data_IF_920054994048
#
_entry.id   IF_920054994048
#
_cell.length_a   1.000
_cell.length_b   1.000
_cell.length_c   1.000
_cell.angle_alpha   90.00
_cell.angle_beta   90.00
_cell.angle_gamma   90.00
#
_symmetry.space_group_name_H-M   'P 1'
#
loop_
_entity.id
_entity.type
_entity.pdbx_description
1 polymer ?
#
# COMPACT_ATOMS: atom_id res chain seq x y z
N UNK A 1 -6.21 11.26 -5.00
CA UNK A 1 -5.42 10.09 -4.85
C UNK A 1 -4.57 9.11 -4.48
N UNK A 2 -4.15 8.38 -4.17
CA UNK A 2 -3.20 7.84 -3.60
C UNK A 2 -2.52 6.12 -4.07
N UNK A 3 -1.77 6.23 -4.87
CA UNK A 3 -1.60 4.73 -5.62
C UNK A 3 0.07 4.40 -5.20
N UNK A 4 0.42 3.09 -4.37
CA UNK A 4 1.29 2.84 -4.53
C UNK A 4 1.43 1.24 -4.39
N UNK A 5 2.83 1.01 -5.11
CA UNK A 5 3.54 -0.32 -5.78
C UNK A 5 4.59 -0.57 -4.53
N UNK A 6 3.96 -1.81 -3.90
CA UNK A 6 5.02 -2.67 -3.20
C UNK A 6 5.58 -3.73 -3.78
N UNK A 7 6.86 -3.55 -3.61
CA UNK A 7 8.18 -4.79 -4.31
C UNK A 7 7.80 -5.57 -3.14
N UNK A 8 8.15 -6.78 -3.45
CA UNK A 8 8.22 -7.90 -2.07
C UNK A 8 8.83 -8.87 -2.69
N UNK A 9 10.23 -9.15 -1.37
CA UNK A 9 10.33 -10.55 -1.40
C UNK A 9 10.54 -11.51 -0.18
N UNK A 10 9.75 -12.78 -0.75
CA UNK A 10 9.43 -13.56 0.23
C UNK A 10 11.14 -14.46 0.71
N UNK A 11 10.78 -14.83 1.90
CA UNK A 11 11.49 -15.49 2.91
C UNK A 11 11.79 -16.89 1.81
N UNK A 12 12.85 -17.91 1.84
CA UNK A 12 12.81 -19.21 1.28
C UNK A 12 11.68 -20.53 1.67
N UNK A 13 11.06 -20.69 1.44
CA UNK A 13 9.84 -21.63 1.85
C UNK A 13 8.92 -21.00 2.42
N UNK A 14 8.83 -19.47 2.14
CA UNK A 14 7.73 -18.80 3.54
C UNK A 14 6.74 -18.25 2.19
N UNK A 15 6.50 -19.04 0.95
CA UNK A 15 6.11 -18.46 -0.27
C UNK A 15 4.09 -18.78 0.03
N UNK A 16 3.78 -19.90 0.47
CA UNK A 16 2.64 -20.74 1.14
C UNK A 16 2.01 -19.81 2.03
N UNK A 17 2.58 -19.02 2.98
CA UNK A 17 2.55 -18.64 4.72
C UNK A 17 2.07 -17.23 4.13
N UNK A 18 3.10 -16.27 3.00
CA UNK A 18 2.75 -15.08 2.70
C UNK A 18 1.69 -15.21 2.13
N UNK A 19 1.18 -16.26 0.75
CA UNK A 19 0.01 -16.03 0.61
C UNK A 19 -0.82 -16.29 1.06
N UNK A 20 -1.28 -17.22 2.28
CA UNK A 20 -2.77 -17.22 3.12
C UNK A 20 -2.69 -15.98 3.79
N UNK A 21 -1.52 -15.25 4.73
CA UNK A 21 -1.24 -13.69 5.22
C UNK A 21 -2.22 -13.03 4.31
N UNK A 22 -1.72 -12.47 2.58
CA UNK A 22 -2.37 -12.01 1.64
C UNK A 22 -3.70 -11.77 1.20
N UNK A 23 -4.04 -12.98 1.06
CA UNK A 23 -5.26 -13.43 0.56
C UNK A 23 -6.41 -13.28 1.92
N UNK A 24 -5.72 -13.33 3.05
CA UNK A 24 -6.41 -12.42 4.20
C UNK A 24 -6.66 -11.50 4.89
N UNK A 25 -5.37 -10.22 4.19
CA UNK A 25 -5.20 -8.91 3.86
C UNK A 25 -6.35 -8.86 2.79
N UNK A 26 -6.38 -9.03 1.66
CA UNK A 26 -7.49 -9.13 0.86
C UNK A 26 -8.46 -8.89 0.70
N UNK A 27 -9.15 -10.01 1.58
CA UNK A 27 -10.65 -10.48 1.66
C UNK A 27 -11.20 -9.35 2.74
N UNK A 28 -10.41 -8.95 3.87
CA UNK A 28 -10.39 -7.94 4.70
C UNK A 28 -10.79 -6.66 4.65
N UNK A 29 -9.74 -6.28 3.68
CA UNK A 29 -9.45 -5.11 3.18
C UNK A 29 -11.08 -4.41 1.88
N UNK A 30 -10.87 -5.61 1.57
CA UNK A 30 -12.16 -5.00 0.22
C UNK A 30 -13.53 -5.50 1.12
N UNK A 31 -13.42 -5.98 2.26
CA UNK A 31 -14.89 -6.32 2.97
C UNK A 31 -15.46 -4.85 3.97
N UNK A 32 -14.24 -4.86 4.66
CA UNK A 32 -14.55 -3.77 5.47
C UNK A 32 -14.08 -2.35 5.62
N UNK A 33 -12.98 -1.94 4.31
CA UNK A 33 -12.73 -1.02 4.65
C UNK A 33 -13.52 -0.06 2.84
N UNK A 34 -13.75 1.48 3.10
CA UNK A 34 -13.75 2.20 2.16
C UNK A 34 -12.90 3.01 1.84
N UNK A 35 -12.73 3.43 0.53
CA UNK A 35 -11.93 4.46 0.13
C UNK A 35 -11.06 3.41 -0.69
N UNK A 36 -10.74 1.80 -0.64
CA UNK A 36 -10.37 1.38 -1.69
C UNK A 36 -10.38 1.27 -3.22
N UNK A 37 -9.33 1.32 -3.90
CA UNK A 37 -9.75 1.60 -5.30
C UNK A 37 -9.07 0.24 -5.69
N UNK A 38 -7.90 -0.19 -5.78
CA UNK A 38 -7.47 -1.15 -5.72
C UNK A 38 -6.39 -2.11 -4.69
N UNK A 39 -6.63 -2.84 -3.98
CA UNK A 39 -5.94 -3.68 -3.76
C UNK A 39 -5.51 -5.15 -4.10
N UNK A 40 -4.53 -5.19 -4.42
CA UNK A 40 -4.05 -6.53 -5.52
C UNK A 40 -3.01 -7.19 -5.11
N UNK A 41 -2.59 -8.84 -5.08
CA UNK A 41 -1.49 -9.05 -5.06
C UNK A 41 -1.56 -9.96 -5.95
N UNK A 42 0.05 -10.07 -6.62
CA UNK A 42 1.05 -10.63 -7.75
C UNK A 42 2.17 -11.15 -7.62
N UNK A 43 1.94 -12.24 -8.00
CA UNK A 43 3.41 -13.12 -8.19
C UNK A 43 4.11 -12.75 -9.23
N UNK A 44 5.27 -12.37 -9.38
CA UNK A 44 6.25 -11.76 -10.10
C UNK A 44 6.86 -13.24 -10.59
N UNK A 45 7.89 -12.66 -11.83
CA UNK A 45 8.23 -13.84 -12.68
C UNK A 45 9.54 -14.34 -11.96
N UNK A 46 10.55 -13.59 -11.00
CA UNK A 46 11.33 -14.74 -10.24
C UNK A 46 11.06 -15.03 -9.01
N UNK A 47 11.22 -16.21 -8.59
CA UNK A 47 11.03 -17.11 -7.51
C UNK A 47 10.91 -15.57 -5.88
N UNK A 48 10.06 -16.51 -5.55
CA UNK A 48 9.52 -15.29 -3.92
C UNK A 48 9.40 -13.91 -4.46
N UNK A 49 9.68 -13.21 -5.54
CA UNK A 49 8.99 -12.07 -5.94
C UNK A 49 7.70 -11.93 -5.61
N UNK A 50 6.73 -11.05 -4.91
CA UNK A 50 5.27 -10.40 -5.63
C UNK A 50 5.76 -8.54 -5.64
N UNK A 51 4.79 -8.62 -5.63
CA UNK A 51 3.77 -7.10 -6.20
C UNK A 51 2.11 -6.89 -5.16
N UNK A 52 2.31 -5.84 -4.69
CA UNK A 52 1.32 -5.38 -4.51
C UNK A 52 0.88 -4.13 -4.97
N UNK A 53 -0.20 -3.89 -5.59
CA UNK A 53 -0.86 -2.70 -5.94
C UNK A 53 -1.59 -1.83 -5.25
N UNK A 54 -1.42 -1.17 -4.37
CA UNK A 54 -2.60 -0.47 -3.39
C UNK A 54 -2.81 0.92 -4.16
N UNK A 55 -4.12 1.03 -4.27
CA UNK A 55 -4.85 2.54 -4.49
C UNK A 55 -6.24 2.61 -4.32
N UNK A 56 -6.17 3.70 -3.28
CA UNK A 56 -7.11 4.81 -2.55
C UNK A 56 -7.73 5.64 -3.28
N UNK A 57 -8.59 6.38 -2.78
CA UNK A 57 -9.53 7.60 -2.95
C UNK A 57 -8.49 9.25 -2.77
N UNK A 58 -7.79 8.95 -1.81
CA UNK A 58 -7.04 9.64 -1.06
C UNK A 58 -5.80 9.31 -0.36
N UNK A 59 -4.76 9.99 0.38
CA UNK A 59 -4.17 9.51 1.16
C UNK A 59 -4.11 9.45 2.38
N UNK A 60 -4.98 9.87 3.25
CA UNK A 60 -5.59 9.56 4.69
C UNK A 60 -6.91 7.96 4.42
N UNK A 61 -7.64 7.81 3.02
CA UNK A 61 -7.40 6.38 3.17
C UNK A 61 -6.65 5.16 3.14
N UNK A 62 -5.54 5.71 2.37
CA UNK A 62 -4.03 4.40 2.54
C UNK A 62 -3.92 4.48 4.02
N UNK A 63 -3.69 5.48 4.82
CA UNK A 63 -3.13 5.97 6.33
C UNK A 63 -4.59 4.81 6.79
N UNK A 64 -5.61 5.15 6.81
CA UNK A 64 -6.82 4.03 7.54
C UNK A 64 -6.58 2.77 7.12
N UNK A 65 -6.32 2.45 6.14
CA UNK A 65 -5.97 0.95 6.10
C UNK A 65 -4.63 0.68 6.64
N UNK A 66 -3.41 0.86 6.39
CA UNK A 66 -2.54 1.07 7.35
C UNK A 66 -2.85 0.84 9.11
N UNK A 67 -3.63 1.82 9.19
CA UNK A 67 -4.06 1.88 10.71
C UNK A 67 -5.07 0.41 11.42
N UNK A 68 -5.97 0.26 10.32
CA UNK A 68 -6.72 -1.03 10.36
C UNK A 68 -6.75 -1.87 11.08
N UNK A 69 -7.03 -2.26 12.21
CA UNK A 69 -7.04 -3.67 12.96
C UNK A 69 -6.46 -4.88 12.03
N UNK A 70 -7.13 -5.45 11.22
CA UNK A 70 -6.90 -6.44 10.47
C UNK A 70 -5.22 -6.37 9.82
N UNK A 71 -4.96 -5.15 9.61
CA UNK A 71 -3.40 -4.80 8.98
C UNK A 71 -2.52 -5.04 10.45
N UNK A 72 -2.72 -4.06 11.40
CA UNK A 72 -2.13 -4.13 12.30
C UNK A 72 -1.74 -5.39 12.96
N UNK A 73 -2.89 -6.18 13.05
CA UNK A 73 -2.67 -7.63 13.43
C UNK A 73 -1.82 -8.67 12.08
N UNK A 74 -2.32 -8.16 11.19
CA UNK A 74 -1.00 -9.06 10.07
C UNK A 74 0.51 -8.27 10.04
N UNK A 75 0.73 -7.85 10.64
CA UNK A 75 2.11 -6.71 10.65
C UNK A 75 3.08 -7.52 11.57
N UNK A 76 2.96 -8.23 12.53
CA UNK A 76 3.80 -8.93 13.17
C UNK A 76 4.08 -10.19 12.55
N UNK A 77 2.98 -10.64 11.96
CA UNK A 77 3.04 -12.42 10.84
C UNK A 77 3.60 -12.16 9.53
N UNK A 78 3.89 -10.76 9.38
CA UNK A 78 4.69 -10.60 7.79
C UNK A 78 6.14 -11.09 8.00
N UNK A 79 6.35 -9.81 9.24
CA UNK A 79 7.98 -9.56 9.65
C UNK A 79 8.42 -11.10 9.38
N UNK A 80 8.00 -12.37 9.56
CA UNK A 80 9.07 -13.46 9.61
C UNK A 80 9.39 -14.30 8.30
N UNK A 81 8.23 -13.87 7.75
CA UNK A 81 7.98 -14.34 6.26
C UNK A 81 8.45 -13.20 4.94
N UNK A 82 8.28 -12.14 5.07
CA UNK A 82 9.44 -10.89 4.38
C UNK A 82 10.57 -10.50 4.60
N UNK A 83 11.32 -11.07 3.65
CA UNK A 83 12.48 -11.02 3.45
C UNK A 83 13.22 -9.36 3.69
N UNK A 84 12.47 -8.85 2.27
CA UNK A 84 12.73 -7.21 1.70
C UNK A 84 11.07 -6.84 1.43
N UNK A 85 10.64 -5.49 1.75
CA UNK A 85 9.93 -4.93 0.78
C UNK A 85 10.40 -3.56 0.67
N UNK A 86 9.93 -3.10 -0.34
CA UNK A 86 10.20 -1.51 -0.76
C UNK A 86 9.25 -1.05 -1.24
N UNK A 87 8.51 0.15 -1.01
CA UNK A 87 7.42 0.75 -1.24
C UNK A 87 7.51 1.91 -1.77
N UNK A 88 6.84 2.28 -2.92
CA UNK A 88 6.64 3.21 -3.60
C UNK A 88 5.82 4.09 -4.62
N UNK A 89 5.76 4.95 -3.98
CA UNK A 89 4.28 6.07 -4.38
C UNK A 89 4.45 5.98 -6.06
N UNK A 90 3.49 6.11 -6.85
CA UNK A 90 3.86 6.13 -8.05
C UNK A 90 2.41 6.97 -9.23
N UNK A 91 2.32 7.34 -9.98
CA UNK A 91 2.14 8.44 -10.75
C UNK A 91 1.19 7.80 -11.83
N UNK A 92 -0.28 7.80 -12.01
CA UNK A 92 -0.19 7.09 -13.63
C UNK A 92 0.13 7.60 -14.46
N UNK A 93 0.53 7.77 -15.58
CA UNK A 93 0.95 8.27 -17.07
C UNK A 93 -0.43 8.76 -17.35
N UNK A 94 -0.49 10.16 -17.62
CA UNK A 94 -1.43 10.72 -18.35
C UNK A 94 -2.19 9.62 -19.41
N UNK A 95 -3.68 9.95 -19.24
CA UNK A 95 -4.72 8.90 -20.44
C UNK A 95 -4.34 7.51 -19.82
N UNK A 96 -3.39 6.84 -19.42
CA UNK A 96 -2.70 5.63 -19.15
C UNK A 96 -3.49 4.59 -18.38
N UNK A 97 -4.10 5.40 -17.41
CA UNK A 97 -5.15 4.88 -16.27
C UNK A 97 -6.09 5.52 -15.65
N UNK A 98 -6.97 4.81 -14.82
CA UNK A 98 -8.26 5.08 -14.50
C UNK A 98 -8.12 5.92 -13.74
N UNK A 99 -6.75 6.12 -13.15
CA UNK A 99 -6.73 6.21 -11.34
C UNK A 99 -5.86 8.39 -11.76
N UNK A 100 -6.26 9.19 -10.56
CA UNK A 100 -5.56 10.35 -10.66
C UNK A 100 -4.09 10.50 -10.02
N UNK A 101 -3.76 11.17 -10.23
CA UNK A 101 -2.72 11.67 -9.23
C UNK A 101 -2.22 11.76 -7.91
N UNK A 102 -1.28 10.76 -7.29
CA UNK A 102 -0.51 10.33 -6.19
C UNK A 102 -0.77 12.43 -4.96
N UNK A 103 -1.43 12.21 -4.13
CA UNK A 103 -1.63 13.53 -3.49
C UNK A 103 -0.98 13.44 -1.77
N UNK A 104 -0.52 14.05 -1.54
CA UNK A 104 -0.31 14.24 -0.08
C UNK A 104 -0.83 14.57 0.91
N UNK A 105 -1.35 14.13 2.04
CA UNK A 105 -2.38 14.81 2.68
C UNK A 105 -2.40 14.62 4.13
N UNK A 106 -2.30 15.97 4.81
CA UNK A 106 -1.58 15.86 6.25
C UNK A 106 -2.95 14.84 7.23
N UNK A 107 -2.47 14.26 8.44
CA UNK A 107 -3.19 13.88 9.24
C UNK A 107 -4.85 14.82 9.62
N UNK A 108 -5.55 14.05 9.61
CA UNK A 108 -6.93 14.71 10.06
C UNK A 108 -6.74 15.44 11.55
N UNK A 109 -7.43 16.96 12.04
CA UNK A 109 -7.45 17.21 12.85
C UNK A 109 -7.79 16.59 13.94
N UNK A 110 -7.16 16.47 15.13
CA UNK A 110 -7.76 15.42 16.50
C UNK A 110 -7.13 13.89 15.90
N UNK A 111 -6.36 13.94 14.96
CA UNK A 111 -6.13 12.31 14.92
C UNK A 111 -5.45 11.63 16.20
N UNK A 112 -5.63 10.53 16.19
CA UNK A 112 -4.94 9.25 17.14
C UNK A 112 -3.00 9.45 16.91
N UNK A 113 -2.36 9.34 17.85
CA UNK A 113 -1.31 8.77 17.82
C UNK A 113 -0.48 7.85 16.63
N UNK A 114 -1.10 6.85 16.85
CA UNK A 114 -1.25 6.19 15.76
C UNK A 114 -1.13 6.51 14.05
N UNK A 115 -2.09 7.35 14.45
CA UNK A 115 -2.57 7.77 12.55
C UNK A 115 -1.27 9.15 12.56
N UNK A 116 -1.18 9.88 13.41
CA UNK A 116 -0.21 10.66 13.41
C UNK A 116 1.29 9.86 12.77
N UNK A 117 1.52 8.82 13.36
CA UNK A 117 2.89 8.59 13.33
C UNK A 117 2.73 7.60 11.85
N UNK A 118 1.80 7.44 11.45
CA UNK A 118 2.10 7.06 10.06
C UNK A 118 1.56 7.67 9.00
N UNK A 119 1.40 8.65 9.35
CA UNK A 119 0.91 9.72 8.05
C UNK A 119 2.35 10.47 7.84
N UNK A 120 3.47 10.59 8.80
CA UNK A 120 4.64 11.02 8.51
C UNK A 120 5.49 9.79 7.92
N UNK A 121 5.44 8.43 8.65
CA UNK A 121 6.30 7.30 8.12
C UNK A 121 5.84 7.07 6.92
N UNK A 122 4.23 6.98 5.91
CA UNK A 122 4.04 7.22 5.06
C UNK A 122 3.56 8.26 3.66
N UNK A 123 4.49 9.27 4.43
CA UNK A 123 4.49 10.61 3.36
C UNK A 123 4.41 10.18 1.89
N UNK A 124 3.23 10.46 1.19
CA UNK A 124 3.18 10.50 -0.69
C UNK A 124 4.57 11.12 -1.07
N UNK A 125 5.49 11.08 -0.72
CA UNK A 125 6.78 11.63 -1.62
C UNK A 125 6.41 11.57 -3.40
N UNK A 126 6.01 12.46 -3.90
CA UNK A 126 5.88 12.56 -5.55
C UNK A 126 6.74 13.19 -5.84
N UNK A 127 7.50 12.57 -6.64
CA UNK A 127 9.13 12.57 -7.62
C UNK A 127 8.73 14.20 -8.00
N UNK A 128 9.64 14.90 -7.95
CA UNK A 128 9.88 16.04 -8.81
C UNK A 128 9.62 16.25 -10.36
N UNK A 129 10.22 15.46 -10.62
CA UNK A 129 10.39 15.12 -12.06
C UNK A 129 8.87 14.45 -13.07
N UNK A 130 8.26 14.35 -11.75
CA UNK A 130 6.76 14.15 -12.08
C UNK A 130 5.75 14.97 -12.22
N UNK A 131 5.98 16.52 -11.49
CA UNK A 131 5.13 17.85 -11.60
C UNK A 131 4.94 18.42 -13.10
N UNK A 132 5.67 18.85 -13.77
CA UNK A 132 5.76 19.07 -15.50
C UNK A 132 4.85 18.34 -15.79
N UNK A 133 4.76 16.63 -15.59
CA UNK A 133 4.31 16.01 -16.57
C UNK A 133 3.29 15.65 -16.11
N UNK A 134 2.07 16.31 -15.02
CA UNK A 134 0.80 16.21 -14.52
C UNK A 134 -0.06 17.32 -15.40
N UNK A 135 0.18 18.44 -16.14
CA UNK A 135 -0.90 18.55 -17.39
C UNK A 135 -1.10 20.07 -15.83
#
# INVERSE_FOLDING_TARGET
MATLLAHISVRPGAEADFEAIARALYERTHADERGVLRYEYWRGSEPRSYYTLLAFDDHRAFIRHQTSDHHEAASPQLGPVIERIRLEWVDPVDGAAPLGPTEMQPAPDGADDLTVAYTERYAALVAEWWAPLRG
#
